data_IF_529080895891
#
_entry.id   IF_529080895891
#
_cell.length_a   1.000
_cell.length_b   1.000
_cell.length_c   1.000
_cell.angle_alpha   90.00
_cell.angle_beta   90.00
_cell.angle_gamma   90.00
#
_symmetry.space_group_name_H-M   'P 1'
#
loop_
_entity.id
_entity.type
_entity.pdbx_description
1 polymer ?
#
# COMPACT_ATOMS: atom_id res chain seq x y z
N UNK A 1 7.64 13.61 18.09
CA UNK A 1 7.46 14.33 16.87
C UNK A 1 6.21 14.91 16.63
N UNK A 2 6.31 15.99 15.88
CA UNK A 2 4.77 15.96 15.89
C UNK A 2 4.10 15.57 15.56
N UNK A 3 2.59 15.71 15.49
CA UNK A 3 1.35 14.88 15.50
C UNK A 3 1.83 15.07 13.54
N UNK A 4 1.74 13.66 13.24
CA UNK A 4 1.98 13.98 11.29
C UNK A 4 0.75 13.66 10.61
N UNK A 5 -0.33 13.93 11.73
CA UNK A 5 -1.76 13.49 11.35
C UNK A 5 -2.45 14.96 10.02
N UNK A 6 -3.05 14.83 9.53
CA UNK A 6 -3.86 15.57 8.50
C UNK A 6 -5.03 14.66 8.02
N UNK A 7 -5.80 16.09 7.78
CA UNK A 7 -7.98 15.74 7.31
C UNK A 7 -7.66 15.83 5.71
N UNK A 8 -8.10 14.69 5.20
CA UNK A 8 -7.62 14.62 3.44
C UNK A 8 -9.19 14.89 3.24
N UNK A 9 -9.81 15.93 2.24
CA UNK A 9 -11.30 15.60 1.70
C UNK A 9 -11.65 14.64 1.14
N UNK A 10 -12.87 13.96 1.35
CA UNK A 10 -13.12 13.17 0.51
C UNK A 10 -13.79 13.81 -0.75
N UNK A 11 -13.57 12.94 -2.38
CA UNK A 11 -14.86 13.81 -3.06
C UNK A 11 -16.38 12.42 -2.78
N UNK A 12 -16.48 11.96 -2.12
CA UNK A 12 -17.60 11.54 -1.99
C UNK A 12 -18.49 11.84 -0.73
N UNK A 13 -17.70 13.47 0.03
CA UNK A 13 -17.70 14.23 1.26
C UNK A 13 -17.43 13.18 2.44
N UNK A 14 -17.40 14.75 3.21
CA UNK A 14 -16.73 14.04 4.47
C UNK A 14 -15.15 14.49 4.32
N UNK A 15 -14.70 14.03 5.67
CA UNK A 15 -12.80 14.31 5.81
C UNK A 15 -12.65 12.85 6.14
N UNK A 16 -11.18 12.51 6.22
CA UNK A 16 -10.45 11.39 6.70
C UNK A 16 -9.59 11.73 7.50
N UNK A 17 -8.79 10.84 8.37
CA UNK A 17 -7.69 10.94 8.48
C UNK A 17 -6.25 10.02 8.16
N UNK A 18 -5.26 11.22 7.74
CA UNK A 18 -3.93 10.56 7.17
C UNK A 18 -2.81 10.46 7.79
N UNK A 19 -2.45 9.58 8.13
CA UNK A 19 -0.60 10.00 8.74
C UNK A 19 0.03 10.15 7.64
N UNK A 20 0.91 11.10 7.23
CA UNK A 20 1.96 11.85 6.44
C UNK A 20 2.98 12.03 7.01
N UNK A 21 3.77 11.80 6.34
CA UNK A 21 5.42 11.93 6.65
C UNK A 21 5.95 12.93 5.05
N UNK A 22 6.42 13.92 5.72
CA UNK A 22 6.63 14.80 4.35
C UNK A 22 8.72 14.73 4.49
N UNK A 23 9.54 13.97 3.92
CA UNK A 23 11.50 14.21 4.30
C UNK A 23 11.38 15.61 3.88
N UNK A 24 12.72 16.30 4.56
CA UNK A 24 13.24 17.22 4.11
C UNK A 24 14.32 17.15 2.72
N UNK A 25 13.93 17.65 1.82
CA UNK A 25 14.12 17.22 0.74
C UNK A 25 15.00 18.47 -0.11
N UNK A 26 15.87 18.44 -1.06
CA UNK A 26 16.08 19.61 -1.86
C UNK A 26 15.07 19.48 -3.18
N UNK A 27 14.90 18.41 -3.49
CA UNK A 27 14.33 18.21 -4.39
C UNK A 27 13.25 17.33 -4.32
N UNK A 28 11.63 17.45 -5.43
CA UNK A 28 10.73 16.59 -5.30
C UNK A 28 11.35 14.87 -5.56
N UNK A 29 10.69 14.40 -4.59
CA UNK A 29 10.65 12.94 -4.43
C UNK A 29 9.40 11.71 -4.97
N UNK A 30 9.52 10.65 -4.43
CA UNK A 30 8.17 9.53 -4.77
C UNK A 30 7.81 9.65 -3.57
N UNK A 31 6.28 9.13 -3.67
CA UNK A 31 5.36 9.14 -2.31
C UNK A 31 4.87 7.81 -2.35
N UNK A 32 4.68 7.22 -1.39
CA UNK A 32 4.12 5.58 -1.16
C UNK A 32 3.06 5.88 -0.27
N UNK A 33 1.89 4.82 -0.90
CA UNK A 33 0.55 5.38 0.04
C UNK A 33 0.50 3.20 0.44
N UNK A 34 0.11 3.84 1.84
CA UNK A 34 0.43 2.26 2.61
C UNK A 34 -1.30 2.53 2.85
N UNK A 35 -1.60 1.45 2.37
CA UNK A 35 -3.08 0.75 2.40
C UNK A 35 -3.27 -0.07 3.52
N UNK A 36 -3.82 -0.09 4.38
CA UNK A 36 -3.58 -0.36 5.84
C UNK A 36 -4.01 -2.20 6.38
N UNK A 37 -3.63 -2.60 6.63
CA UNK A 37 -4.57 -3.93 7.22
C UNK A 37 -5.90 -3.47 8.39
N UNK A 38 -6.68 -4.60 8.52
CA UNK A 38 -8.21 -4.27 9.22
C UNK A 38 -7.88 -3.75 10.78
N UNK A 39 -6.65 -3.62 11.26
CA UNK A 39 -6.02 -2.84 12.30
C UNK A 39 -6.30 -1.32 12.12
N UNK A 40 -5.93 -0.89 10.83
CA UNK A 40 -5.97 0.57 10.21
C UNK A 40 -4.71 0.96 10.70
N UNK A 41 -4.25 2.28 11.01
CA UNK A 41 -3.39 2.94 10.93
C UNK A 41 -2.65 3.12 12.16
N UNK A 42 -2.29 2.07 12.78
CA UNK A 42 -1.60 1.70 14.27
C UNK A 42 -0.19 1.87 14.05
N UNK A 43 0.69 1.71 15.09
CA UNK A 43 1.98 1.87 15.09
C UNK A 43 3.04 1.41 14.51
N UNK A 44 2.40 -0.27 13.76
CA UNK A 44 3.28 -0.71 13.06
C UNK A 44 3.30 -0.08 11.39
N UNK A 45 1.78 0.43 11.19
CA UNK A 45 2.31 1.35 9.65
C UNK A 45 2.28 2.70 10.17
N UNK A 46 2.85 3.37 10.85
CA UNK A 46 3.28 4.80 11.67
C UNK A 46 4.86 4.71 10.99
N UNK A 47 5.40 3.75 12.52
CA UNK A 47 6.18 3.62 11.82
C UNK A 47 7.01 3.04 10.34
N UNK A 48 6.53 1.66 9.89
CA UNK A 48 6.74 1.87 8.30
C UNK A 48 6.47 3.25 7.65
N UNK A 49 5.55 4.42 7.99
CA UNK A 49 5.71 5.86 6.98
C UNK A 49 7.05 6.08 7.41
N UNK A 50 7.44 6.25 8.78
CA UNK A 50 8.62 6.73 9.52
C UNK A 50 10.35 6.30 8.23
N UNK A 51 10.26 4.99 8.61
CA UNK A 51 10.78 3.98 7.55
C UNK A 51 11.11 4.98 6.38
N UNK A 52 10.07 5.15 5.33
CA UNK A 52 10.37 5.51 4.00
C UNK A 52 11.12 7.27 4.37
N UNK A 53 10.12 7.89 5.25
CA UNK A 53 10.67 9.41 5.16
C UNK A 53 12.02 9.02 5.50
N UNK A 54 12.47 8.22 6.28
CA UNK A 54 14.19 8.39 6.84
C UNK A 54 15.20 7.68 5.79
N UNK A 55 14.28 7.45 4.76
CA UNK A 55 14.94 7.21 3.10
C UNK A 55 14.90 8.00 2.23
N UNK A 56 13.95 9.34 2.72
CA UNK A 56 13.82 9.99 2.08
C UNK A 56 12.41 10.31 0.62
N UNK A 57 11.89 9.25 0.87
CA UNK A 57 10.41 9.19 0.31
C UNK A 57 9.22 9.79 1.11
N UNK A 58 7.96 10.41 0.55
CA UNK A 58 6.95 10.31 1.00
C UNK A 58 6.33 9.65 1.41
N UNK A 59 5.58 9.49 2.73
CA UNK A 59 4.49 8.35 2.95
C UNK A 59 3.51 8.86 3.52
N UNK A 60 2.04 8.58 3.30
CA UNK A 60 0.86 8.90 3.50
C UNK A 60 -0.09 7.72 4.14
N UNK A 61 -0.50 7.44 4.70
CA UNK A 61 -0.93 6.20 5.31
C UNK A 61 -2.96 6.59 5.68
N UNK A 62 -3.85 6.72 4.48
CA UNK A 62 -5.01 7.08 5.12
C UNK A 62 -6.03 6.12 5.82
N UNK A 63 -6.82 6.74 6.56
CA UNK A 63 -7.50 5.78 7.41
C UNK A 63 -8.50 5.16 6.63
N UNK A 64 -8.59 4.15 5.86
CA UNK A 64 -9.82 3.45 4.76
C UNK A 64 -10.91 3.05 5.61
N UNK A 65 -11.15 3.31 7.26
CA UNK A 65 -12.03 2.82 7.88
C UNK A 65 -13.38 4.16 8.33
N UNK A 66 -12.38 5.35 8.36
CA UNK A 66 -13.10 6.12 8.93
C UNK A 66 -14.92 6.19 8.68
N UNK A 67 -15.83 5.66 7.86
CA UNK A 67 -17.06 5.47 7.24
C UNK A 67 -17.68 4.41 8.08
N UNK A 68 -16.71 3.77 8.44
CA UNK A 68 -17.80 2.55 9.28
C UNK A 68 -16.56 2.75 10.58
N UNK A 69 -15.94 2.04 11.23
CA UNK A 69 -15.42 2.23 12.74
C UNK A 69 -13.63 3.31 12.40
N UNK A 70 -13.52 4.10 12.41
CA UNK A 70 -12.50 5.35 11.96
C UNK A 70 -11.45 5.07 13.32
N UNK A 71 -9.99 5.30 13.21
CA UNK A 71 -8.88 5.02 13.74
C UNK A 71 -8.05 3.76 14.33
N UNK A 72 -6.99 3.49 14.51
CA UNK A 72 -6.62 2.46 15.26
C UNK A 72 -7.39 1.48 16.05
N UNK A 73 -7.27 0.43 15.58
CA UNK A 73 -7.66 -0.78 16.61
C UNK A 73 -6.79 -2.20 16.78
N UNK A 74 -6.98 -2.70 18.36
CA UNK A 74 -5.96 -3.29 18.47
C UNK A 74 -5.80 -4.57 18.01
N UNK A 75 -5.01 -5.81 18.02
CA UNK A 75 -4.95 -6.69 17.06
C UNK A 75 -6.30 -7.61 18.11
N UNK A 76 -6.69 -7.98 19.07
CA UNK A 76 -7.84 -8.60 20.11
C UNK A 76 -8.77 -7.55 19.78
N UNK A 77 -9.34 -6.46 19.08
CA UNK A 77 -10.49 -5.81 18.61
C UNK A 77 -10.95 -6.95 17.82
N UNK A 78 -12.13 -7.49 18.32
CA UNK A 78 -13.38 -7.65 17.75
C UNK A 78 -13.72 -7.13 16.81
N UNK A 79 -14.29 -5.80 16.88
CA UNK A 79 -14.74 -4.94 15.73
C UNK A 79 -14.14 -4.19 14.32
N UNK A 80 -12.89 -5.02 14.63
CA UNK A 80 -11.79 -5.31 13.16
C UNK A 80 -12.48 -5.98 11.80
N UNK A 81 -13.55 -6.90 12.46
CA UNK A 81 -14.39 -7.95 11.54
C UNK A 81 -15.50 -7.02 11.25
N UNK A 82 -16.61 -6.58 12.02
CA UNK A 82 -17.56 -5.49 11.84
C UNK A 82 -16.79 -4.36 10.94
N UNK A 83 -15.87 -3.44 11.07
CA UNK A 83 -15.49 -2.52 10.13
C UNK A 83 -15.25 -2.47 8.82
N UNK A 84 -14.80 -3.87 8.24
CA UNK A 84 -14.04 -4.52 6.88
C UNK A 84 -15.32 -5.21 6.13
N UNK A 85 -16.47 -5.15 6.66
CA UNK A 85 -17.76 -5.51 6.41
C UNK A 85 -18.73 -4.61 5.68
N UNK A 86 -19.56 -4.70 4.65
CA UNK A 86 -19.47 -6.00 3.58
C UNK A 86 -18.21 -5.70 3.10
N UNK A 87 -17.33 -6.59 3.14
CA UNK A 87 -15.76 -6.09 2.57
C UNK A 87 -15.56 -5.53 0.79
N UNK A 88 -16.60 -5.77 -0.14
CA UNK A 88 -16.52 -5.59 -1.43
C UNK A 88 -17.00 -4.05 -1.37
N UNK A 89 -17.67 -3.77 -0.53
CA UNK A 89 -18.38 -2.16 -0.56
C UNK A 89 -17.05 -1.23 0.30
N UNK A 90 -16.31 -1.86 1.38
CA UNK A 90 -15.70 -1.51 2.22
C UNK A 90 -13.88 -1.46 1.05
N UNK A 91 -13.76 -2.30 0.07
CA UNK A 91 -12.88 -2.08 -0.88
C UNK A 91 -13.10 -0.77 -2.09
N UNK A 92 -14.10 -0.81 -2.22
CA UNK A 92 -14.77 0.21 -3.18
C UNK A 92 -14.87 1.80 -2.70
N UNK A 93 -15.28 1.70 -1.21
CA UNK A 93 -14.85 3.00 -0.68
C UNK A 93 -13.92 3.64 -0.48
N UNK A 94 -12.50 2.54 -0.49
CA UNK A 94 -11.46 2.61 -0.21
C UNK A 94 -10.34 3.35 -0.93
N UNK A 95 -10.95 2.67 -2.58
CA UNK A 95 -10.34 2.84 -3.48
C UNK A 95 -10.42 4.68 -4.12
N UNK A 96 -11.62 4.71 -3.30
CA UNK A 96 -11.98 6.26 -3.69
C UNK A 96 -11.14 7.67 -2.25
N UNK A 97 -11.16 6.58 -0.94
CA UNK A 97 -10.02 7.16 0.08
C UNK A 97 -8.46 7.21 -0.69
N UNK A 98 -8.36 5.90 -1.13
CA UNK A 98 -6.98 6.01 -2.08
C UNK A 98 -6.17 6.76 -3.26
N UNK A 99 -7.56 7.09 -3.88
CA UNK A 99 -7.23 8.22 -5.12
C UNK A 99 -7.18 9.54 -4.52
N UNK A 100 -7.84 10.34 -3.57
CA UNK A 100 -8.17 11.18 -3.22
C UNK A 100 -6.60 10.96 -2.47
N UNK A 101 -5.99 10.70 -1.32
CA UNK A 101 -4.92 10.91 -1.10
C UNK A 101 -3.80 11.19 -1.95
N UNK A 102 -3.98 10.31 -3.50
CA UNK A 102 -2.81 10.91 -4.33
C UNK A 102 -3.13 11.97 -5.10
N UNK A 103 -4.39 12.33 -5.04
CA UNK A 103 -4.64 14.17 -5.28
C UNK A 103 -3.97 14.85 -4.00
N UNK A 104 -4.32 14.91 -2.89
CA UNK A 104 -3.36 15.24 -1.94
C UNK A 104 -1.94 15.81 -2.10
N UNK A 105 -1.38 14.29 -2.38
CA UNK A 105 -0.11 14.33 -2.26
C UNK A 105 0.62 14.97 -3.70
N UNK A 106 -0.33 15.13 -5.20
CA UNK A 106 0.08 16.14 -6.01
C UNK A 106 0.07 17.61 -5.68
N UNK A 107 -0.74 18.30 -4.65
CA UNK A 107 -0.61 19.87 -4.10
C UNK A 107 0.63 19.82 -3.37
N UNK A 108 1.57 18.81 -3.09
CA UNK A 108 2.41 18.96 -2.23
C UNK A 108 3.72 19.79 -3.33
N UNK A 109 4.28 20.61 -2.87
CA UNK A 109 5.73 21.03 -3.87
C UNK A 109 7.05 20.02 -3.52
N UNK A 110 6.96 18.98 -2.55
CA UNK A 110 7.85 18.11 -2.49
C UNK A 110 7.73 16.76 -3.43
N UNK A 111 6.65 16.68 -4.03
CA UNK A 111 5.99 15.53 -4.37
C UNK A 111 6.56 15.81 -6.08
N UNK A 112 7.00 14.44 -6.58
CA UNK A 112 7.48 14.33 -8.06
C UNK A 112 6.56 13.87 -8.98
N UNK A 113 5.24 13.43 -8.45
CA UNK A 113 4.22 12.94 -9.36
C UNK A 113 4.13 11.26 -8.96
N UNK A 114 5.04 10.85 -8.84
CA UNK A 114 5.20 9.26 -9.59
C UNK A 114 4.60 8.32 -7.38
N UNK A 115 3.76 8.26 -7.48
CA UNK A 115 3.14 7.01 -6.47
C UNK A 115 3.27 6.08 -6.38
N UNK A 116 3.67 4.97 -5.72
CA UNK A 116 3.34 3.64 -5.73
C UNK A 116 2.42 3.43 -4.18
N UNK A 117 1.18 2.10 -4.11
CA UNK A 117 0.39 1.93 -3.13
C UNK A 117 1.23 0.89 -2.64
N UNK A 118 0.87 0.80 -1.38
CA UNK A 118 1.45 -0.51 -0.83
C UNK A 118 0.58 -1.02 0.31
N UNK A 119 0.22 -2.27 -0.03
CA UNK A 119 -1.06 -2.99 0.90
C UNK A 119 -0.80 -4.14 1.37
N UNK A 120 -1.16 -4.14 2.72
CA UNK A 120 -1.06 -4.65 3.80
C UNK A 120 -2.47 -5.77 4.38
N UNK A 121 -3.03 -6.61 4.32
CA UNK A 121 -3.58 -7.53 4.64
C UNK A 121 -5.05 -7.60 4.08
N UNK A 122 -5.92 -6.97 4.21
CA UNK A 122 -6.67 -6.25 3.82
C UNK A 122 -7.19 -5.33 3.00
N UNK A 123 -5.76 -4.30 2.68
CA UNK A 123 -5.17 -3.66 2.03
C UNK A 123 -4.72 -3.65 0.98
N UNK A 124 -4.41 -5.08 0.54
CA UNK A 124 -3.41 -6.00 -0.33
C UNK A 124 -3.99 -5.29 -1.75
N UNK A 125 -5.71 -5.37 -1.77
CA UNK A 125 -5.75 -5.47 -3.14
C UNK A 125 -5.69 -4.47 -4.03
N UNK A 126 -5.14 -3.23 -3.24
CA UNK A 126 -4.85 -1.89 -3.80
C UNK A 126 -3.56 -1.87 -4.22
N UNK A 127 -2.89 -2.83 -4.10
CA UNK A 127 -1.98 -2.94 -4.98
C UNK A 127 -1.50 -3.34 -6.55
N UNK A 128 -2.92 -3.77 -6.89
CA UNK A 128 -3.49 -4.00 -8.16
C UNK A 128 -4.42 -2.97 -8.34
N UNK A 129 -5.30 -2.44 -7.65
CA UNK A 129 -6.11 -1.69 -8.46
C UNK A 129 -5.47 -0.16 -8.53
N UNK A 130 -4.78 0.18 -7.46
CA UNK A 130 -3.89 1.44 -7.31
C UNK A 130 -3.18 1.70 -8.87
N UNK A 131 -2.32 0.87 -9.39
CA UNK A 131 -1.84 1.38 -11.05
C UNK A 131 -2.91 0.82 -11.65
N UNK A 132 -3.63 -0.14 -11.61
CA UNK A 132 -4.73 -0.22 -12.58
C UNK A 132 -5.59 1.02 -13.02
N UNK A 133 -6.34 1.61 -11.80
CA UNK A 133 -7.51 2.25 -11.94
C UNK A 133 -7.18 3.64 -11.55
N UNK A 134 -6.30 3.75 -10.44
CA UNK A 134 -6.37 4.86 -9.61
C UNK A 134 -4.94 6.00 -10.12
N UNK A 135 -4.11 5.33 -11.32
CA UNK A 135 -3.07 6.17 -11.37
C UNK A 135 -1.93 6.30 -10.75
N UNK A 136 -1.74 5.12 -9.96
CA UNK A 136 -0.23 5.18 -9.20
C UNK A 136 0.65 4.21 -9.99
N UNK A 137 2.17 4.65 -10.28
CA UNK A 137 3.02 4.22 -10.88
C UNK A 137 3.71 2.61 -10.87
N UNK A 138 3.09 2.22 -9.16
CA UNK A 138 3.53 0.63 -9.02
C UNK A 138 2.54 0.15 -8.30
N UNK A 139 2.34 -0.70 -7.50
CA UNK A 139 1.51 -1.81 -6.36
C UNK A 139 2.07 -3.05 -6.04
N UNK A 140 2.55 -2.66 -4.40
CA UNK A 140 3.31 -3.50 -3.58
C UNK A 140 1.77 -4.51 -2.71
N UNK A 141 1.83 -5.84 -2.97
CA UNK A 141 1.16 -6.06 -1.51
C UNK A 141 1.46 -7.10 -0.73
N UNK A 142 1.86 -6.60 0.68
CA UNK A 142 2.49 -7.70 0.93
C UNK A 142 1.25 -8.71 1.84
N UNK A 143 1.83 -9.70 1.75
CA UNK A 143 0.49 -10.50 2.67
C UNK A 143 -1.12 -10.25 2.52
N UNK A 144 -1.25 -9.77 1.16
CA UNK A 144 -2.57 -9.63 0.51
C UNK A 144 -3.60 -10.93 0.80
N UNK A 145 -4.72 -10.42 1.43
CA UNK A 145 -6.18 -10.96 1.85
C UNK A 145 -6.98 -10.89 0.66
N UNK A 146 -7.88 -11.69 0.19
CA UNK A 146 -8.94 -11.87 -0.76
C UNK A 146 -8.63 -11.57 -2.05
N UNK A 147 -7.65 -11.74 -2.80
CA UNK A 147 -6.88 -11.58 -3.84
C UNK A 147 -7.37 -11.99 -4.81
N UNK A 148 -7.71 -13.46 -4.62
CA UNK A 148 -8.54 -13.95 -6.10
C UNK A 148 -10.07 -13.01 -6.78
N UNK A 149 -10.25 -11.77 -5.87
CA UNK A 149 -11.36 -11.09 -6.38
C UNK A 149 -10.93 -10.75 -7.58
N UNK A 150 -9.81 -9.58 -7.65
CA UNK A 150 -8.77 -9.34 -8.25
C UNK A 150 -8.02 -9.18 -9.31
N UNK A 151 -7.10 -11.22 -9.37
CA UNK A 151 -6.44 -11.09 -9.99
C UNK A 151 -6.46 -11.58 -11.52
N UNK A 152 -8.26 -10.95 -12.11
CA UNK A 152 -8.46 -10.58 -13.58
C UNK A 152 -8.24 -9.10 -14.11
N UNK A 153 -7.63 -8.64 -12.89
CA UNK A 153 -6.97 -6.85 -13.21
C UNK A 153 -5.73 -7.04 -13.66
N UNK A 154 -4.86 -8.14 -13.13
CA UNK A 154 -3.69 -8.25 -13.76
C UNK A 154 -3.47 -8.43 -14.91
N UNK A 155 -4.39 -8.72 -16.02
CA UNK A 155 -4.58 -9.32 -17.40
C UNK A 155 -4.03 -7.86 -17.90
N UNK A 156 -4.85 -6.87 -17.39
CA UNK A 156 -4.79 -5.25 -18.36
C UNK A 156 -3.40 -4.25 -17.95
N UNK A 157 -3.24 -4.65 -16.45
CA UNK A 157 -2.61 -3.84 -15.77
C UNK A 157 -0.66 -3.31 -16.03
N UNK A 158 -0.22 -2.39 -16.59
CA UNK A 158 0.84 -2.30 -16.99
C UNK A 158 1.68 -1.63 -16.52
N UNK A 159 1.54 -1.04 -15.26
CA UNK A 159 2.74 -0.54 -14.04
C UNK A 159 3.28 -1.91 -13.38
N UNK A 160 4.00 -1.68 -12.96
CA UNK A 160 4.26 -2.95 -12.04
C UNK A 160 3.93 -3.21 -11.04
N UNK A 161 3.76 -4.34 -10.44
CA UNK A 161 3.18 -5.09 -9.33
C UNK A 161 4.15 -6.03 -8.54
N UNK A 162 4.27 -5.94 -7.63
CA UNK A 162 4.51 -7.18 -6.75
C UNK A 162 3.89 -7.34 -5.47
N UNK A 163 3.95 -8.85 -5.34
CA UNK A 163 3.22 -9.39 -4.76
C UNK A 163 3.74 -10.60 -3.89
N UNK A 164 3.81 -10.17 -2.51
CA UNK A 164 4.66 -11.02 -1.48
C UNK A 164 3.15 -12.06 -0.84
N UNK A 165 3.70 -12.98 -0.22
CA UNK A 165 3.35 -14.17 0.61
C UNK A 165 4.08 -14.96 1.22
N UNK A 166 3.75 -15.50 2.43
CA UNK A 166 4.35 -16.55 3.18
C UNK A 166 3.36 -17.95 2.58
N UNK A 167 3.90 -19.01 2.44
CA UNK A 167 3.17 -20.38 1.93
C UNK A 167 2.70 -20.91 3.24
N UNK A 168 2.55 -20.35 4.32
CA UNK A 168 1.70 -20.88 5.94
C UNK A 168 0.62 -19.26 5.74
N UNK A 169 0.86 -19.10 4.72
CA UNK A 169 -0.60 -17.80 4.60
C UNK A 169 -2.10 -18.29 4.89
N UNK A 170 -2.74 -18.51 5.91
CA UNK A 170 -4.18 -19.11 5.51
C UNK A 170 -5.07 -18.03 5.35
N UNK A 171 -4.62 -16.80 4.63
CA UNK A 171 -5.55 -16.13 3.83
C UNK A 171 -5.05 -16.21 2.28
N UNK A 172 -4.16 -16.78 2.09
CA UNK A 172 -3.31 -17.16 0.54
C UNK A 172 -3.73 -18.50 0.35
N UNK A 173 -4.42 -19.73 1.11
CA UNK A 173 -4.35 -20.52 1.04
C UNK A 173 -4.18 -21.41 -0.51
N UNK A 174 -3.84 -22.99 -1.14
CA UNK A 174 -2.76 -23.44 -1.87
C UNK A 174 -3.78 -22.82 -3.38
N UNK A 175 -4.83 -22.76 -3.26
CA UNK A 175 -5.70 -22.03 -4.52
C UNK A 175 -5.82 -20.83 -5.43
N UNK A 176 -5.01 -20.17 -3.88
CA UNK A 176 -4.68 -18.66 -4.19
C UNK A 176 -3.50 -18.62 -4.62
N UNK A 177 -2.43 -19.24 -4.08
CA UNK A 177 -1.14 -19.81 -4.31
C UNK A 177 -1.00 -19.92 -5.88
N UNK A 178 -1.62 -21.01 -5.93
CA UNK A 178 -1.30 -21.62 -7.44
C UNK A 178 -2.29 -20.84 -8.84
N UNK A 179 -3.15 -20.04 -8.23
CA UNK A 179 -3.82 -19.34 -9.28
C UNK A 179 -2.85 -18.01 -9.68
N UNK A 180 -1.78 -17.64 -8.42
CA UNK A 180 -1.14 -16.20 -9.04
C UNK A 180 0.22 -16.92 -9.20
N UNK A 181 0.91 -18.05 -9.21
CA UNK A 181 1.84 -18.92 -9.68
C UNK A 181 2.19 -18.10 -11.07
N UNK A 182 1.19 -18.86 -12.15
CA UNK A 182 1.42 -18.64 -13.81
C UNK A 182 1.70 -16.67 -13.72
N UNK A 183 1.22 -16.06 -13.24
CA UNK A 183 0.89 -14.47 -13.53
C UNK A 183 2.37 -14.28 -14.06
N UNK A 184 3.48 -14.66 -13.11
CA UNK A 184 4.78 -14.17 -14.09
C UNK A 184 5.04 -14.44 -15.04
N UNK A 185 4.81 -15.29 -15.56
CA UNK A 185 5.02 -16.24 -16.65
C UNK A 185 4.44 -15.31 -18.03
N UNK A 186 2.70 -14.98 -18.01
CA UNK A 186 1.99 -13.97 -18.81
C UNK A 186 2.49 -12.83 -18.86
N UNK A 187 2.69 -12.02 -17.00
CA UNK A 187 2.65 -10.94 -17.47
C UNK A 187 4.36 -10.12 -16.48
N UNK A 188 4.99 -9.70 -17.23
CA UNK A 188 6.49 -10.08 -16.82
C UNK A 188 6.81 -8.54 -16.31
N UNK A 189 5.51 -7.83 -16.12
CA UNK A 189 5.63 -6.67 -15.24
C UNK A 189 4.62 -6.63 -13.35
N UNK A 190 4.58 -8.57 -13.57
CA UNK A 190 4.08 -8.69 -12.33
C UNK A 190 5.21 -9.49 -11.78
N UNK A 191 5.71 -9.41 -10.56
CA UNK A 191 6.46 -9.98 -9.88
C UNK A 191 5.69 -10.97 -8.17
N UNK A 192 6.11 -12.04 -8.03
CA UNK A 192 5.50 -12.93 -7.43
C UNK A 192 6.74 -13.89 -6.36
N UNK A 193 6.18 -13.16 -5.34
CA UNK A 193 7.66 -13.72 -4.09
C UNK A 193 6.69 -15.07 -3.06
N UNK A 194 6.68 -15.95 -2.93
CA UNK A 194 6.56 -16.98 -1.78
C UNK A 194 7.60 -17.75 -0.99
N UNK A 195 7.41 -17.07 0.12
CA UNK A 195 8.26 -17.17 1.21
C UNK A 195 8.06 -18.71 2.44
N UNK A 196 8.94 -19.57 2.17
CA UNK A 196 8.85 -20.87 2.77
C UNK A 196 8.45 -20.85 3.88
N UNK A 197 7.59 -21.56 5.13
CA UNK A 197 7.42 -20.93 6.62
C UNK A 197 6.67 -19.99 7.14
N UNK A 198 6.58 -18.97 6.46
CA UNK A 198 5.88 -17.67 6.88
C UNK A 198 4.12 -17.81 6.67
N UNK A 199 4.01 -16.69 7.35
CA UNK A 199 2.65 -16.48 8.17
C UNK A 199 2.10 -15.45 7.32
N UNK A 200 1.16 -15.27 7.94
CA UNK A 200 -0.18 -13.98 7.21
C UNK A 200 0.38 -12.86 8.72
N UNK A 201 0.32 -11.74 8.16
CA UNK A 201 0.70 -10.75 8.95
C UNK A 201 2.61 -10.70 9.46
N UNK A 202 3.44 -11.12 8.33
CA UNK A 202 4.84 -11.30 8.75
C UNK A 202 5.29 -9.81 9.01
N UNK A 203 4.70 -8.99 8.31
CA UNK A 203 5.32 -7.14 8.13
C UNK A 203 5.04 -6.46 9.64
N UNK A 204 4.25 -7.16 10.53
CA UNK A 204 3.61 -6.03 11.53
C UNK A 204 4.22 -7.04 13.15
N UNK A 205 4.96 -5.90 13.53
CA UNK A 205 5.87 -6.04 14.60
C UNK A 205 4.73 -6.40 15.88
N UNK A 206 3.55 -5.68 15.69
CA UNK A 206 2.44 -6.29 16.68
C UNK A 206 1.86 -7.62 16.52
N UNK A 207 2.40 -8.34 15.57
CA UNK A 207 1.89 -9.60 15.53
C UNK A 207 2.77 -10.50 16.01
N UNK A 208 3.88 -10.78 16.99
CA UNK A 208 5.19 -11.29 17.01
C UNK A 208 5.27 -12.61 16.83
N UNK A 209 4.28 -13.15 16.82
CA UNK A 209 3.70 -14.91 16.01
C UNK A 209 4.08 -15.35 14.62
N UNK A 210 3.78 -14.21 14.07
CA UNK A 210 3.50 -13.99 12.64
C UNK A 210 4.81 -13.27 11.85
N UNK A 211 5.86 -12.22 12.70
CA UNK A 211 6.38 -11.47 12.17
C UNK A 211 7.92 -12.33 11.72
N UNK A 212 8.05 -11.75 10.46
CA UNK A 212 9.11 -12.45 10.02
C UNK A 212 10.07 -11.01 9.71
N UNK A 213 11.45 -10.94 10.53
CA UNK A 213 12.06 -9.70 9.49
C UNK A 213 12.73 -9.87 8.51
N UNK A 214 13.05 -11.35 8.22
CA UNK A 214 13.83 -11.49 7.39
C UNK A 214 12.69 -11.30 5.77
N UNK A 215 11.73 -11.94 5.68
CA UNK A 215 10.66 -10.99 4.31
C UNK A 215 10.20 -9.79 5.05
N UNK A 216 9.95 -9.13 5.52
CA UNK A 216 9.77 -7.83 6.09
C UNK A 216 10.76 -6.54 5.31
N UNK A 217 11.87 -7.49 5.86
CA UNK A 217 13.23 -6.25 5.22
C UNK A 217 13.09 -6.55 3.46
N UNK A 218 13.18 -8.07 3.41
CA UNK A 218 13.20 -8.22 1.65
C UNK A 218 11.98 -7.09 1.37
N UNK A 219 11.06 -7.02 1.61
CA UNK A 219 9.37 -6.16 1.25
C UNK A 219 9.91 -5.15 1.56
N UNK A 220 10.34 -4.29 2.33
CA UNK A 220 10.54 -2.70 2.51
C UNK A 220 11.92 -2.41 1.01
N UNK A 221 12.74 -3.49 1.20
CA UNK A 221 13.52 -3.39 -0.06
C UNK A 221 12.88 -3.31 -1.71
N UNK A 222 12.45 -4.20 -1.88
CA UNK A 222 12.08 -3.63 -2.88
C UNK A 222 10.48 -2.70 -3.16
N UNK A 223 10.39 -2.13 -2.01
CA UNK A 223 9.42 -1.04 -2.08
C UNK A 223 10.68 0.14 -1.96
N UNK A 224 11.49 0.56 -1.48
CA UNK A 224 12.93 1.20 -1.92
C UNK A 224 13.06 1.14 -3.71
N UNK A 225 13.48 -0.19 -4.18
CA UNK A 225 13.72 0.16 -5.20
C UNK A 225 12.77 0.62 -6.24
N UNK A 226 11.69 0.32 -6.25
CA UNK A 226 10.88 0.51 -6.58
C UNK A 226 10.64 2.65 -6.66
N UNK A 227 10.72 2.60 -5.71
CA UNK A 227 10.62 4.43 -5.40
C UNK A 227 11.93 4.78 -6.07
N UNK A 228 13.14 4.50 -5.99
CA UNK A 228 14.12 4.76 -6.51
C UNK A 228 13.98 4.91 -7.90
N UNK A 229 14.02 3.47 -8.51
CA UNK A 229 13.42 3.62 -10.00
C UNK A 229 12.40 4.67 -10.47
N UNK A 230 11.79 5.27 -9.72
CA UNK A 230 10.59 6.55 -9.98
C UNK A 230 11.18 7.94 -9.62
N UNK A 231 12.30 7.78 -9.21
CA UNK A 231 12.98 9.05 -8.55
C UNK A 231 14.07 9.24 -9.54
N UNK A 232 14.59 7.96 -10.24
CA UNK A 232 15.39 8.66 -11.53
C UNK A 232 14.79 8.79 -13.01
N UNK A 233 13.43 7.98 -13.19
CA UNK A 233 12.80 8.76 -14.18
C UNK A 233 12.45 9.97 -14.40
N UNK A 234 11.58 10.68 -13.11
CA UNK A 234 11.66 12.16 -13.24
C UNK A 234 12.82 13.00 -13.45
N UNK A 235 14.04 12.74 -13.41
CA UNK A 235 15.12 13.36 -13.45
C UNK A 235 15.40 13.14 -15.16
N UNK A 236 15.18 12.05 -15.71
CA UNK A 236 15.46 11.82 -17.06
C UNK A 236 14.33 12.90 -18.33
N UNK A 237 12.81 13.04 -17.66
CA UNK A 237 11.85 13.91 -18.15
C UNK A 237 12.15 15.09 -18.18
N UNK A 238 13.10 15.90 -19.20
CA UNK A 238 12.22 17.47 -19.29
C UNK A 238 11.30 17.80 -18.79
N UNK A 239 11.21 18.99 -17.54
CA UNK A 239 10.50 19.45 -17.36
C UNK A 239 9.30 20.46 -18.84
N UNK A 240 8.44 19.77 -19.00
CA UNK A 240 7.92 20.54 -20.42
C UNK A 240 7.08 21.80 -19.54
N UNK A 241 7.88 22.95 -20.28
CA UNK A 241 7.78 24.27 -19.60
C UNK A 241 6.27 24.45 -19.97
N UNK A 242 5.44 24.85 -18.53
CA UNK A 242 4.17 25.51 -18.84
C UNK A 242 4.01 26.57 -19.52
N UNK A 243 3.53 26.62 -21.08
CA UNK A 243 3.82 27.51 -21.83
C UNK A 243 2.16 28.23 -21.12
#
# INVERSE_FOLDING_TARGET
MPANNIKIQSRGGGEFDCYLTVPKTHEPVPAVVLASAVHGVDADIAEIADEFAARSFIAAAPDLFWRTIPGPLSHDDERTKERSQPRLDCIRQGEADVADTLVHLRALPEFNGNAVVMGFCYGGPYAILGPKRLGYAAGISCHGSQMLDYIHELDTVTEPVCIIWGDRDHRAPENVLSAYRNVPARKKNVELHIFPGVQHGYMMRGTPQAFDRKVRDFSMERAFAILEGLRSRHKLEPRRQAS
#
